data_IF_342378677861
#
_entry.id   IF_342378677861
#
_cell.length_a   1.000
_cell.length_b   1.000
_cell.length_c   1.000
_cell.angle_alpha   90.00
_cell.angle_beta   90.00
_cell.angle_gamma   90.00
#
_symmetry.space_group_name_H-M   'P 1'
#
loop_
_entity.id
_entity.type
_entity.pdbx_description
1 polymer ?
#
# COMPACT_ATOMS: atom_id res chain seq x y z
N UNK A 1 9.11 -31.58 -70.54
CA UNK A 1 7.25 -31.43 -70.84
C UNK A 1 6.90 -30.01 -69.75
N UNK A 2 6.20 -29.57 -70.30
CA UNK A 2 4.97 -29.62 -71.27
C UNK A 2 3.58 -30.17 -70.84
N UNK A 3 2.28 -29.56 -70.51
CA UNK A 3 1.88 -28.02 -71.34
C UNK A 3 1.36 -27.50 -69.55
N UNK A 4 0.12 -26.58 -69.41
CA UNK A 4 -0.48 -26.18 -70.54
C UNK A 4 -2.02 -26.59 -70.63
N UNK A 5 -3.11 -25.78 -70.74
CA UNK A 5 -3.67 -24.65 -71.27
C UNK A 5 -5.66 -24.29 -70.91
N UNK A 6 -6.08 -23.38 -71.12
CA UNK A 6 -6.49 -22.15 -70.85
C UNK A 6 -8.01 -21.44 -70.44
N UNK A 7 -8.36 -20.53 -69.87
CA UNK A 7 -9.87 -19.85 -69.93
C UNK A 7 -10.61 -20.10 -68.87
N UNK A 8 -11.40 -18.95 -68.39
CA UNK A 8 -11.92 -17.77 -69.12
C UNK A 8 -12.65 -16.55 -67.88
N UNK A 9 -12.48 -15.68 -68.01
CA UNK A 9 -12.94 -14.42 -68.61
C UNK A 9 -14.96 -14.79 -68.53
N UNK A 10 -15.31 -13.59 -68.29
CA UNK A 10 -15.51 -11.94 -68.25
C UNK A 10 -15.48 -10.94 -67.13
N UNK A 11 -15.50 -9.82 -67.09
CA UNK A 11 -15.35 -8.64 -67.64
C UNK A 11 -17.00 -7.76 -66.92
N UNK A 12 -16.45 -6.53 -66.66
CA UNK A 12 -17.61 -5.14 -66.82
C UNK A 12 -17.05 -3.99 -65.98
N UNK A 13 -17.12 -2.99 -67.36
CA UNK A 13 -16.58 -1.61 -66.45
C UNK A 13 -17.35 -0.77 -66.77
N UNK A 14 -17.54 0.29 -66.19
CA UNK A 14 -18.48 1.73 -66.78
C UNK A 14 -17.36 2.95 -65.33
N UNK A 15 -16.68 3.98 -66.60
CA UNK A 15 -16.70 5.66 -66.06
C UNK A 15 -17.67 6.31 -66.67
N UNK A 16 -17.67 7.37 -65.58
CA UNK A 16 -18.45 8.25 -65.64
C UNK A 16 -17.90 9.99 -65.26
N UNK A 17 -17.31 10.60 -65.39
CA UNK A 17 -16.85 12.08 -65.51
C UNK A 17 -16.85 12.81 -63.97
N UNK A 18 -15.89 13.46 -63.64
CA UNK A 18 -15.92 14.39 -62.32
C UNK A 18 -16.43 15.73 -63.02
N UNK A 19 -16.92 15.93 -61.20
CA UNK A 19 -17.29 17.81 -61.21
C UNK A 19 -16.51 18.19 -60.04
N UNK A 20 -16.04 19.48 -59.78
CA UNK A 20 -14.87 19.63 -58.61
C UNK A 20 -16.00 20.85 -57.45
N UNK A 21 -15.76 20.19 -56.66
CA UNK A 21 -14.90 21.08 -55.48
C UNK A 21 -15.04 20.72 -54.32
N UNK A 22 -14.43 21.95 -53.28
CA UNK A 22 -14.13 21.43 -51.87
C UNK A 22 -13.12 20.52 -51.22
N UNK A 23 -12.03 20.34 -51.00
CA UNK A 23 -11.38 20.16 -50.10
C UNK A 23 -11.94 20.15 -48.53
N UNK A 24 -11.97 18.94 -47.57
CA UNK A 24 -11.85 19.52 -46.27
C UNK A 24 -10.42 19.16 -45.72
N UNK A 25 -9.62 19.21 -45.11
CA UNK A 25 -8.28 19.49 -44.59
C UNK A 25 -8.12 17.59 -44.21
N UNK A 26 -6.68 17.36 -44.17
CA UNK A 26 -6.03 16.17 -42.88
C UNK A 26 -5.88 16.31 -41.81
N UNK A 27 -6.95 16.14 -41.41
CA UNK A 27 -6.24 15.93 -39.62
C UNK A 27 -5.69 14.96 -39.27
N UNK A 28 -4.30 15.33 -38.62
CA UNK A 28 -3.58 14.04 -38.37
C UNK A 28 -4.32 13.30 -37.04
N UNK A 29 -3.43 11.93 -37.37
CA UNK A 29 -4.04 11.11 -36.21
C UNK A 29 -3.69 11.24 -34.76
N UNK A 30 -4.48 11.24 -33.78
CA UNK A 30 -3.85 11.42 -32.41
C UNK A 30 -3.40 10.98 -31.67
N UNK A 31 -2.75 12.13 -30.92
CA UNK A 31 -1.54 11.34 -29.64
C UNK A 31 -2.77 10.54 -28.86
N UNK A 32 -1.89 9.84 -28.39
CA UNK A 32 -2.30 9.31 -27.20
C UNK A 32 -2.65 10.22 -25.93
N UNK A 33 -4.24 10.36 -25.86
CA UNK A 33 -4.58 11.41 -24.03
C UNK A 33 -3.89 10.66 -23.06
N UNK A 34 -3.51 11.64 -22.23
CA UNK A 34 -2.97 11.03 -20.93
C UNK A 34 -4.33 10.47 -20.13
N UNK A 35 -4.18 9.69 -19.35
CA UNK A 35 -5.06 9.50 -18.49
C UNK A 35 -5.19 9.95 -17.73
N UNK A 36 -5.85 11.26 -17.30
CA UNK A 36 -6.22 11.79 -15.81
C UNK A 36 -7.22 11.24 -15.04
N UNK A 37 -7.24 11.47 -13.83
CA UNK A 37 -8.01 10.36 -13.09
C UNK A 37 -9.24 10.71 -13.49
N UNK A 38 -10.20 9.66 -13.95
CA UNK A 38 -11.23 9.85 -14.23
C UNK A 38 -12.77 9.55 -12.81
N UNK A 39 -13.57 10.59 -13.12
CA UNK A 39 -14.42 10.44 -11.26
C UNK A 39 -14.61 9.03 -11.51
N UNK A 40 -15.16 8.78 -10.47
CA UNK A 40 -15.37 7.43 -9.88
C UNK A 40 -17.36 7.16 -10.72
N UNK A 41 -17.70 6.20 -11.35
CA UNK A 41 -18.59 5.98 -12.09
C UNK A 41 -20.07 4.87 -11.61
N UNK A 42 -20.66 4.88 -11.97
CA UNK A 42 -21.77 3.95 -11.30
C UNK A 42 -20.93 2.63 -12.14
N UNK A 43 -20.37 2.03 -13.05
CA UNK A 43 -20.06 0.94 -13.56
C UNK A 43 -19.09 0.33 -12.31
N UNK A 44 -18.71 1.56 -11.62
CA UNK A 44 -17.32 1.05 -10.55
C UNK A 44 -17.36 0.29 -9.70
N UNK A 45 -19.08 0.79 -8.84
CA UNK A 45 -19.43 -0.02 -7.83
C UNK A 45 -20.09 -1.71 -8.17
N UNK A 46 -19.43 -2.23 -9.17
CA UNK A 46 -19.45 -3.88 -9.58
C UNK A 46 -17.88 -4.28 -9.28
N UNK A 47 -17.11 -3.41 -9.31
CA UNK A 47 -15.18 -3.65 -9.09
C UNK A 47 -15.07 -3.14 -7.79
N UNK A 48 -14.71 -4.65 -6.67
CA UNK A 48 -14.13 -3.93 -5.60
C UNK A 48 -12.86 -3.12 -5.21
N UNK A 49 -12.08 -3.22 -6.28
CA UNK A 49 -10.77 -2.60 -6.41
C UNK A 49 -10.69 -0.78 -6.66
N UNK A 50 -11.75 -0.83 -7.75
CA UNK A 50 -12.66 0.45 -8.10
C UNK A 50 -13.20 1.46 -6.77
N UNK A 51 -13.77 0.41 -6.39
CA UNK A 51 -14.42 1.09 -5.00
C UNK A 51 -14.16 1.24 -3.22
N UNK A 52 -12.74 0.23 -3.39
CA UNK A 52 -11.81 0.57 -2.41
C UNK A 52 -10.73 1.72 -2.73
N UNK A 53 -10.36 1.48 -3.97
CA UNK A 53 -9.80 3.31 -4.67
C UNK A 53 -10.56 4.45 -4.55
N UNK A 54 -11.56 4.70 -4.80
CA UNK A 54 -12.56 5.55 -4.57
C UNK A 54 -12.66 5.98 -3.29
N UNK A 55 -13.23 5.08 -2.36
CA UNK A 55 -13.09 5.38 -0.82
C UNK A 55 -11.61 5.96 -0.58
N UNK A 56 -10.66 4.96 -0.67
CA UNK A 56 -9.45 5.79 -0.53
C UNK A 56 -8.81 7.43 -0.72
N UNK A 57 -9.47 7.62 -1.66
CA UNK A 57 -9.57 9.04 -1.79
C UNK A 57 -10.07 10.20 -1.55
N UNK A 58 -11.25 9.54 -0.54
CA UNK A 58 -11.30 10.37 0.65
C UNK A 58 -10.53 11.13 1.68
N UNK A 59 -10.18 9.85 2.42
CA UNK A 59 -9.56 9.57 3.35
C UNK A 59 -8.08 10.97 3.50
N UNK A 60 -8.09 11.36 4.37
CA UNK A 60 -6.84 12.30 4.57
C UNK A 60 -5.51 11.85 4.10
N UNK A 61 -4.64 12.16 3.43
CA UNK A 61 -3.67 11.97 2.60
C UNK A 61 -2.75 12.47 3.55
N UNK A 62 -1.03 11.90 3.75
CA UNK A 62 -0.03 11.92 3.67
C UNK A 62 0.64 13.69 2.82
N UNK A 63 1.07 13.95 3.49
CA UNK A 63 2.40 14.91 2.34
C UNK A 63 3.57 14.20 2.04
N UNK A 64 4.18 13.95 0.90
CA UNK A 64 4.80 13.16 0.38
C UNK A 64 6.61 13.73 0.92
N UNK A 65 6.58 15.49 0.64
CA UNK A 65 7.77 16.05 1.22
C UNK A 65 8.06 15.64 2.55
N UNK A 66 7.29 14.88 3.49
CA UNK A 66 7.53 14.99 5.09
C UNK A 66 8.81 14.31 4.84
N UNK A 67 10.29 14.33 5.59
CA UNK A 67 10.95 13.76 5.98
C UNK A 67 11.25 12.66 5.95
N UNK A 68 12.27 11.51 6.31
CA UNK A 68 12.22 10.92 6.65
C UNK A 68 12.31 10.56 8.39
N UNK A 69 13.01 11.38 8.98
CA UNK A 69 13.18 11.66 10.20
C UNK A 69 12.05 12.23 10.95
N UNK A 70 11.04 13.11 10.35
CA UNK A 70 9.72 13.15 11.34
C UNK A 70 8.55 11.73 11.37
N UNK A 71 8.83 10.55 10.48
CA UNK A 71 8.28 9.59 10.85
C UNK A 71 8.35 8.77 12.32
N UNK A 72 7.71 8.01 12.83
CA UNK A 72 7.69 7.53 14.38
C UNK A 72 7.77 5.99 14.18
N UNK A 73 8.53 5.47 14.80
CA UNK A 73 8.92 4.18 14.30
C UNK A 73 7.45 3.22 14.94
N UNK A 74 6.55 2.54 14.42
CA UNK A 74 5.82 1.39 14.86
C UNK A 74 6.36 -0.04 15.21
N UNK A 75 6.40 -0.71 16.11
CA UNK A 75 7.14 -2.03 16.67
C UNK A 75 6.02 -2.23 18.07
N UNK A 76 5.27 -2.24 18.17
CA UNK A 76 4.58 -2.65 19.22
C UNK A 76 2.92 -2.74 18.85
N UNK A 77 2.26 -3.33 19.08
CA UNK A 77 0.84 -3.50 18.89
C UNK A 77 -0.29 -2.68 20.20
N UNK A 78 0.55 -2.50 20.98
CA UNK A 78 0.15 -1.40 22.03
C UNK A 78 0.04 0.16 21.43
N UNK A 79 1.20 0.62 20.69
CA UNK A 79 1.05 1.94 19.85
C UNK A 79 -0.29 1.83 19.04
N UNK A 80 -0.13 0.55 17.81
CA UNK A 80 -0.68 0.70 17.14
C UNK A 80 -2.82 1.00 17.90
N UNK A 81 -3.01 0.11 19.16
CA UNK A 81 -4.06 0.47 19.91
C UNK A 81 -4.25 1.90 20.20
N UNK A 82 -3.02 2.52 21.19
CA UNK A 82 -3.08 4.03 21.07
C UNK A 82 -3.60 4.95 19.77
N UNK A 83 -3.04 4.51 19.03
CA UNK A 83 -3.29 5.26 17.64
C UNK A 83 -4.61 5.14 17.31
N UNK A 84 -5.37 4.29 17.34
CA UNK A 84 -6.64 3.38 17.14
C UNK A 84 -7.73 4.50 17.86
N UNK A 85 -7.35 4.49 18.82
CA UNK A 85 -8.27 5.29 20.03
C UNK A 85 -8.24 6.81 19.83
N UNK A 86 -6.97 7.35 19.58
CA UNK A 86 -6.46 8.44 18.61
C UNK A 86 -7.37 8.87 17.59
N UNK A 87 -7.44 7.92 16.58
CA UNK A 87 -7.94 8.19 15.11
C UNK A 87 -9.50 7.72 15.18
N UNK A 88 -9.85 6.49 16.04
CA UNK A 88 -11.34 6.91 15.69
C UNK A 88 -11.81 7.82 16.58
N UNK A 89 -11.69 8.58 17.59
CA UNK A 89 -12.49 9.63 18.29
C UNK A 89 -13.10 8.96 19.32
N UNK A 90 -13.07 7.47 19.46
CA UNK A 90 -13.91 6.89 20.53
C UNK A 90 -13.81 7.18 22.04
N UNK A 91 -14.37 7.06 22.78
CA UNK A 91 -13.64 7.19 24.15
C UNK A 91 -12.68 6.10 24.82
N UNK A 92 -11.81 6.26 25.65
CA UNK A 92 -10.59 5.51 25.81
C UNK A 92 -11.45 4.40 27.01
N UNK A 93 -11.54 3.28 26.77
CA UNK A 93 -11.64 2.19 27.88
C UNK A 93 -10.67 1.66 28.59
N UNK A 94 -10.35 2.84 29.63
CA UNK A 94 -9.37 2.41 30.35
C UNK A 94 -8.87 1.01 30.77
N UNK A 95 -9.94 0.65 31.55
CA UNK A 95 -10.04 -0.68 32.38
C UNK A 95 -9.74 -1.75 31.46
N UNK A 96 -10.00 -2.00 29.83
CA UNK A 96 -9.86 -3.11 28.75
C UNK A 96 -7.82 -2.73 28.44
N UNK A 97 -7.84 -1.70 28.44
CA UNK A 97 -6.43 -0.80 27.92
C UNK A 97 -5.57 -1.25 28.90
N UNK A 98 -5.45 -0.74 29.95
CA UNK A 98 -4.85 -1.29 31.18
C UNK A 98 -4.69 -2.86 31.17
N UNK A 99 -6.02 -3.59 31.17
CA UNK A 99 -5.84 -4.64 31.10
C UNK A 99 -4.88 -5.50 30.05
N UNK A 100 -4.39 -4.29 28.80
CA UNK A 100 -3.80 -5.22 27.77
C UNK A 100 -2.27 -4.86 28.24
N UNK A 101 -2.48 -4.18 28.42
CA UNK A 101 -0.62 -3.13 28.37
C UNK A 101 -0.17 -3.30 29.70
N UNK A 102 -0.68 -3.21 30.86
CA UNK A 102 -0.35 -3.49 31.95
C UNK A 102 -0.10 -4.75 32.73
N UNK A 103 0.52 -5.93 33.12
CA UNK A 103 0.66 -6.92 33.74
C UNK A 103 0.38 -7.06 35.09
N UNK A 104 1.00 -6.00 35.46
CA UNK A 104 0.62 -5.18 37.19
C UNK A 104 -1.35 -5.30 37.39
N UNK A 105 -2.15 -4.74 36.34
CA UNK A 105 -3.23 -4.17 36.67
C UNK A 105 -3.91 -5.99 36.30
N UNK A 106 -2.93 -6.47 35.47
CA UNK A 106 -3.79 -8.01 34.58
C UNK A 106 -3.21 -8.78 35.85
N UNK A 107 -2.66 -8.62 36.50
CA UNK A 107 -2.09 -9.57 37.82
C UNK A 107 -3.02 -9.34 38.64
N UNK A 108 -3.74 -8.04 39.31
CA UNK A 108 -4.13 -7.89 41.09
C UNK A 108 -5.23 -8.30 40.42
N UNK A 109 -5.85 -9.00 41.45
CA UNK A 109 -7.12 -9.40 42.24
C UNK A 109 -7.72 -8.04 43.13
N UNK A 110 -6.81 -7.66 44.13
CA UNK A 110 -7.75 -6.81 45.02
C UNK A 110 -8.13 -5.20 44.17
N UNK A 111 -9.26 -5.22 44.64
CA UNK A 111 -10.09 -4.47 43.60
C UNK A 111 -9.72 -2.99 43.55
N UNK A 112 -9.57 -2.86 45.15
CA UNK A 112 -9.22 -1.04 45.12
C UNK A 112 -7.42 -1.07 45.02
N UNK A 113 -6.74 -1.99 44.93
CA UNK A 113 -5.56 -1.66 44.41
C UNK A 113 -5.77 -2.04 42.58
N UNK A 114 -6.42 -2.53 42.27
CA UNK A 114 -6.74 -2.31 40.78
C UNK A 114 -7.25 -0.98 40.49
N UNK A 115 -7.78 -0.34 41.18
CA UNK A 115 -8.46 0.88 40.60
C UNK A 115 -7.41 2.13 40.87
N UNK A 116 -6.44 1.88 41.84
CA UNK A 116 -5.42 2.26 42.22
C UNK A 116 -4.39 2.58 40.85
N UNK A 117 -3.65 1.55 40.79
CA UNK A 117 -3.53 1.34 39.76
C UNK A 117 -3.74 2.04 38.40
N UNK A 118 -4.98 1.85 38.18
CA UNK A 118 -5.81 2.36 36.82
C UNK A 118 -5.59 4.02 36.80
N UNK A 119 -6.01 4.68 37.90
CA UNK A 119 -5.61 6.24 38.02
C UNK A 119 -4.11 6.25 38.08
N UNK A 120 -2.96 5.72 38.31
CA UNK A 120 -1.81 5.85 37.81
C UNK A 120 -1.33 5.33 36.49
N UNK A 121 -2.22 5.13 35.74
CA UNK A 121 -1.79 4.27 34.51
C UNK A 121 -2.51 5.51 33.20
N UNK A 122 -3.87 6.58 33.85
CA UNK A 122 -4.51 7.16 33.19
C UNK A 122 -3.89 8.43 32.59
N UNK A 123 -3.14 9.14 32.59
CA UNK A 123 -2.28 10.01 32.74
C UNK A 123 -1.13 9.34 31.50
N UNK A 124 -0.79 8.37 31.29
CA UNK A 124 0.08 7.44 30.68
C UNK A 124 -0.67 6.80 29.13
N UNK A 125 -1.82 6.68 29.40
CA UNK A 125 -2.55 6.24 28.78
C UNK A 125 -3.42 7.54 27.60
N UNK A 126 -3.50 8.45 28.17
CA UNK A 126 -4.02 9.61 27.61
C UNK A 126 -2.88 10.21 26.72
N UNK A 127 -1.73 10.60 27.55
CA UNK A 127 -0.31 10.61 26.51
C UNK A 127 0.19 10.23 25.33
N UNK A 128 -0.42 9.07 25.56
CA UNK A 128 0.34 7.49 24.24
C UNK A 128 -0.90 7.97 23.31
N UNK A 129 -2.22 8.36 23.75
CA UNK A 129 -3.43 8.25 22.73
C UNK A 129 -3.08 9.52 22.13
N UNK A 130 -2.71 11.37 22.71
CA UNK A 130 -2.24 12.11 22.84
C UNK A 130 -1.01 12.18 21.65
N UNK A 131 -0.19 11.23 21.97
CA UNK A 131 0.95 11.42 21.07
C UNK A 131 0.74 10.78 19.87
N UNK A 132 0.01 10.04 19.70
CA UNK A 132 -0.53 8.85 18.58
C UNK A 132 -1.05 9.65 17.29
N UNK A 133 -2.28 10.84 18.34
CA UNK A 133 -3.12 11.12 17.42
C UNK A 133 -2.28 12.57 16.18
N UNK A 134 -0.94 13.06 17.19
CA UNK A 134 -0.21 14.00 16.73
C UNK A 134 0.65 13.57 15.91
N UNK A 135 1.18 12.12 16.30
CA UNK A 135 2.81 11.44 15.45
C UNK A 135 1.87 10.46 14.50
N UNK A 136 1.06 10.85 13.42
CA UNK A 136 0.55 9.96 12.21
C UNK A 136 1.52 9.90 11.25
N UNK A 137 2.68 10.42 11.16
CA UNK A 137 3.56 9.64 10.18
C UNK A 137 4.02 8.59 10.48
N UNK A 138 4.17 7.34 10.39
CA UNK A 138 5.03 6.00 11.05
C UNK A 138 5.65 5.28 10.01
N UNK A 139 6.34 4.59 10.67
CA UNK A 139 7.70 3.75 10.12
C UNK A 139 7.45 2.27 10.34
N UNK A 140 6.93 1.12 9.63
CA UNK A 140 6.98 -0.50 10.10
C UNK A 140 8.17 -0.70 9.98
N UNK A 141 8.97 -1.48 10.31
CA UNK A 141 9.96 -2.11 10.10
C UNK A 141 10.10 -3.75 10.28
N UNK A 142 10.03 -4.74 8.81
CA UNK A 142 9.81 -5.93 8.79
C UNK A 142 11.22 -6.66 8.23
N UNK A 143 11.55 -8.07 8.79
CA UNK A 143 12.80 -8.53 8.94
C UNK A 143 12.54 -9.97 8.48
N UNK A 144 12.58 -10.30 7.48
CA UNK A 144 12.72 -11.66 6.72
C UNK A 144 12.83 -12.04 5.49
N UNK A 145 13.61 -13.28 4.93
CA UNK A 145 13.96 -13.89 4.01
C UNK A 145 12.78 -13.85 3.28
N UNK A 146 11.36 -13.73 2.95
CA UNK A 146 10.42 -14.58 2.67
C UNK A 146 9.64 -12.76 2.31
N UNK A 147 10.40 -11.46 2.18
CA UNK A 147 9.71 -10.32 2.26
C UNK A 147 9.32 -10.29 0.46
N UNK A 148 9.99 -10.77 -0.27
CA UNK A 148 9.89 -10.71 -1.73
C UNK A 148 9.90 -11.68 -2.68
N UNK A 149 9.15 -12.14 -3.90
CA UNK A 149 9.41 -13.38 -4.91
C UNK A 149 10.34 -13.05 -5.21
N UNK A 150 10.94 -14.03 -6.30
CA UNK A 150 12.04 -13.74 -6.76
C UNK A 150 12.09 -13.39 -8.17
N UNK A 151 12.75 -12.26 -8.90
CA UNK A 151 13.29 -11.49 -10.03
C UNK A 151 12.04 -11.95 -11.21
N UNK A 152 11.37 -10.87 -11.69
CA UNK A 152 10.71 -10.99 -12.36
C UNK A 152 11.28 -10.58 -13.92
N UNK A 153 11.42 -11.10 -14.79
CA UNK A 153 12.41 -10.92 -16.07
C UNK A 153 11.75 -9.92 -17.00
N UNK A 154 10.47 -10.00 -17.07
CA UNK A 154 9.74 -9.33 -18.01
C UNK A 154 8.98 -8.09 -17.12
N UNK A 155 8.58 -7.92 -16.12
CA UNK A 155 8.51 -6.45 -15.53
C UNK A 155 9.52 -6.00 -14.74
N UNK A 156 10.78 -6.81 -14.70
CA UNK A 156 12.36 -5.72 -14.12
C UNK A 156 11.84 -5.38 -12.62
N UNK A 157 11.18 -6.72 -12.39
CA UNK A 157 10.76 -6.46 -10.45
C UNK A 157 11.29 -7.40 -9.52
N UNK A 158 10.65 -7.05 -8.19
CA UNK A 158 10.32 -8.03 -7.55
C UNK A 158 9.48 -7.58 -6.69
N UNK A 159 8.50 -8.78 -6.42
CA UNK A 159 7.01 -8.02 -6.39
C UNK A 159 7.21 -8.73 -4.38
N UNK A 160 6.26 -7.85 -3.84
CA UNK A 160 6.41 -7.98 -2.12
C UNK A 160 5.25 -8.73 -2.02
N UNK A 161 5.60 -9.81 -1.29
CA UNK A 161 4.53 -10.63 -0.31
C UNK A 161 3.84 -9.98 0.25
N UNK A 162 3.88 -8.80 1.20
CA UNK A 162 2.86 -8.61 2.21
C UNK A 162 2.12 -7.28 1.60
N UNK A 163 2.43 -6.35 0.48
CA UNK A 163 1.37 -5.97 0.09
C UNK A 163 0.50 -6.26 -1.32
N UNK A 164 -1.12 -6.59 -0.86
CA UNK A 164 -2.05 -6.89 -1.27
C UNK A 164 -3.81 -6.36 -0.04
N UNK A 165 -4.48 -5.82 -0.73
CA UNK A 165 -5.79 -5.14 -0.28
C UNK A 165 -6.27 -5.56 1.24
N UNK A 166 -5.73 -7.40 0.85
CA UNK A 166 -6.42 -8.11 2.49
C UNK A 166 -5.62 -8.04 3.48
N UNK A 167 -4.37 -8.02 3.14
CA UNK A 167 -3.40 -8.19 4.01
C UNK A 167 -3.01 -7.14 5.08
N UNK A 168 -2.78 -7.48 6.32
CA UNK A 168 -3.12 -6.93 7.23
C UNK A 168 -1.64 -6.96 8.00
N UNK A 169 -0.88 -6.42 8.82
CA UNK A 169 -0.19 -6.35 9.75
C UNK A 169 -0.17 -6.07 11.06
N UNK A 170 -0.04 -7.04 12.27
CA UNK A 170 0.13 -7.29 13.51
C UNK A 170 1.07 -7.51 14.81
N UNK A 171 1.35 -7.31 15.75
CA UNK A 171 2.24 -7.22 16.17
C UNK A 171 2.11 -8.28 17.35
N UNK A 172 3.14 -8.72 18.30
CA UNK A 172 2.55 -10.32 19.07
C UNK A 172 2.32 -9.49 21.00
N UNK A 173 2.92 -8.82 21.11
CA UNK A 173 2.44 -8.05 22.05
C UNK A 173 0.92 -7.45 22.39
N UNK A 174 0.50 -7.36 21.26
CA UNK A 174 -1.37 -6.93 21.71
C UNK A 174 -1.66 -7.10 19.46
N UNK A 175 -1.97 -8.41 19.22
CA UNK A 175 -2.37 -8.66 18.00
C UNK A 175 -4.04 -8.14 17.91
N UNK A 176 -4.95 -7.77 18.56
CA UNK A 176 -5.54 -7.50 18.24
C UNK A 176 -6.09 -6.08 17.76
N UNK A 177 -5.12 -5.55 17.92
CA UNK A 177 -4.82 -4.20 16.77
C UNK A 177 -4.48 -4.48 15.53
N UNK A 178 -4.64 -3.79 14.46
CA UNK A 178 -3.60 -4.22 12.93
C UNK A 178 -3.96 -3.04 12.19
N UNK A 179 -3.10 -3.22 11.17
CA UNK A 179 -1.91 -2.14 10.72
C UNK A 179 -2.70 -2.97 8.92
N UNK A 180 -3.58 -1.76 8.10
CA UNK A 180 -3.58 -2.34 6.59
C UNK A 180 -3.24 -1.04 5.73
N UNK A 181 -3.05 -1.21 4.59
CA UNK A 181 -2.32 0.20 3.77
C UNK A 181 -3.93 0.35 2.64
N UNK A 182 -3.81 1.51 1.81
CA UNK A 182 -4.85 1.61 0.79
C UNK A 182 -4.70 1.84 0.08
N UNK A 183 -3.37 1.48 -0.42
CA UNK A 183 -2.91 2.11 -1.72
C UNK A 183 -1.48 0.97 -1.88
N UNK A 184 -2.20 -0.18 -1.58
CA UNK A 184 -0.74 -1.85 -1.48
C UNK A 184 -0.80 -2.10 -2.93
N UNK A 185 -1.29 -1.32 -3.76
CA UNK A 185 -1.85 -1.92 -5.47
C UNK A 185 -0.17 -1.01 -5.68
N UNK A 186 0.26 0.32 -5.45
CA UNK A 186 0.66 1.45 -6.24
C UNK A 186 2.27 0.75 -5.51
N UNK A 187 2.25 -0.31 -4.52
CA UNK A 187 3.80 -0.33 -3.97
C UNK A 187 3.66 -1.77 -3.88
N UNK A 188 3.30 -2.69 -4.70
CA UNK A 188 3.36 -4.28 -4.63
C UNK A 188 4.32 -4.36 -5.36
N UNK A 189 5.46 -3.69 -6.25
CA UNK A 189 6.65 -4.79 -6.58
C UNK A 189 7.77 -3.66 -6.42
N UNK A 190 8.83 -3.92 -6.34
CA UNK A 190 10.11 -2.87 -6.74
C UNK A 190 10.58 -3.38 -8.18
N UNK A 191 10.46 -1.84 -8.40
CA UNK A 191 11.35 -1.97 -10.05
C UNK A 191 12.75 -1.91 -10.13
N UNK A 192 13.42 -2.66 -10.64
CA UNK A 192 14.86 -2.72 -10.75
C UNK A 192 15.29 -3.02 -12.01
N UNK A 193 15.19 -2.08 -13.09
CA UNK A 193 16.03 -1.93 -14.05
C UNK A 193 17.48 -2.29 -14.36
N UNK A 194 18.41 -2.32 -13.45
CA UNK A 194 19.48 -2.25 -13.43
C UNK A 194 20.08 -3.75 -12.62
N UNK A 195 20.42 -4.81 -13.85
CA UNK A 195 20.51 -6.05 -13.53
C UNK A 195 21.72 -6.51 -12.47
N UNK A 196 22.67 -5.48 -12.20
CA UNK A 196 23.35 -5.48 -11.46
C UNK A 196 22.68 -5.60 -10.00
N UNK A 197 22.50 -4.44 -9.65
CA UNK A 197 20.97 -4.66 -8.06
C UNK A 197 20.30 -6.11 -7.95
N UNK A 198 20.01 -5.77 -9.57
CA UNK A 198 18.74 -7.21 -9.73
C UNK A 198 19.26 -8.68 -9.28
N UNK A 199 21.01 -8.67 -10.05
CA UNK A 199 21.65 -9.80 -9.22
C UNK A 199 21.83 -9.80 -7.84
N UNK A 200 22.30 -8.89 -7.34
CA UNK A 200 22.56 -8.75 -5.89
C UNK A 200 20.95 -9.30 -4.99
N UNK A 201 20.08 -8.66 -4.98
CA UNK A 201 19.36 -8.95 -4.32
C UNK A 201 18.51 -10.37 -4.65
N UNK A 202 18.49 -11.07 -5.89
CA UNK A 202 18.04 -12.04 -6.30
C UNK A 202 19.43 -13.24 -5.29
N UNK A 203 20.78 -12.92 -4.99
CA UNK A 203 21.87 -13.55 -4.04
C UNK A 203 21.35 -13.42 -3.00
N UNK A 204 20.21 -12.44 -2.65
CA UNK A 204 19.73 -12.20 -1.02
C UNK A 204 18.34 -13.14 -0.66
N UNK A 205 17.76 -13.14 -1.44
CA UNK A 205 17.16 -14.34 -1.74
C UNK A 205 17.10 -15.58 -2.04
N UNK A 206 18.02 -16.70 -3.28
CA UNK A 206 18.63 -17.60 -3.07
C UNK A 206 19.81 -17.95 -2.29
N UNK A 207 20.18 -17.02 -1.37
CA UNK A 207 20.79 -17.57 0.07
C UNK A 207 19.95 -17.41 1.11
N UNK A 208 18.41 -17.57 1.21
CA UNK A 208 17.73 -17.43 2.12
C UNK A 208 18.11 -16.03 3.49
N UNK A 209 18.68 -15.11 2.70
CA UNK A 209 19.15 -13.87 3.32
C UNK A 209 18.42 -13.38 4.32
N UNK A 210 18.24 -12.75 5.40
CA UNK A 210 17.21 -11.98 6.04
C UNK A 210 16.82 -10.27 5.26
N UNK A 211 16.21 -9.82 4.50
CA UNK A 211 16.29 -8.77 4.49
C UNK A 211 15.35 -8.05 5.76
N UNK A 212 15.70 -6.16 5.23
CA UNK A 212 14.74 -5.53 5.88
C UNK A 212 13.91 -5.09 5.03
N UNK A 213 12.31 -4.40 5.47
CA UNK A 213 11.56 -3.52 4.77
C UNK A 213 11.33 -2.51 5.35
N UNK A 214 11.21 -1.14 5.18
CA UNK A 214 10.89 -0.43 6.07
C UNK A 214 9.57 0.61 5.25
N UNK A 215 8.51 0.50 5.65
CA UNK A 215 7.69 0.51 5.23
C UNK A 215 7.10 2.12 5.87
N UNK A 216 7.64 3.59 5.08
CA UNK A 216 6.72 4.64 5.47
C UNK A 216 5.41 4.81 5.07
N UNK A 217 4.52 5.43 6.19
CA UNK A 217 3.33 5.60 6.11
C UNK A 217 2.37 6.63 7.05
N UNK A 218 1.52 6.98 6.33
CA UNK A 218 0.88 8.40 6.95
C UNK A 218 -0.77 7.29 7.59
N UNK A 219 -0.57 7.77 8.61
CA UNK A 219 -2.07 7.37 9.52
C UNK A 219 -2.99 7.97 9.06
N UNK A 220 -4.16 7.34 8.11
CA UNK A 220 -5.62 8.74 7.77
C UNK A 220 -6.61 8.58 8.73
N UNK A 221 -6.71 7.43 9.42
CA UNK A 221 -8.18 6.95 9.89
C UNK A 221 -8.11 5.20 10.35
N UNK A 222 -8.94 4.69 11.21
CA UNK A 222 -9.36 4.42 12.09
C UNK A 222 -11.03 3.36 11.35
N UNK A 223 -10.43 1.90 11.24
CA UNK A 223 -12.07 1.21 10.85
C UNK A 223 -12.27 0.75 12.36
N UNK A 224 -13.43 1.33 13.53
CA UNK A 224 -13.86 0.52 14.46
C UNK A 224 -14.35 -0.73 14.42
N UNK A 225 -14.37 -1.22 13.16
CA UNK A 225 -15.24 -2.84 12.69
C UNK A 225 -14.26 -3.93 13.15
N UNK A 226 -13.13 -3.68 12.71
CA UNK A 226 -11.57 -4.29 12.26
C UNK A 226 -10.69 -3.97 13.31
N UNK A 227 -10.84 -2.92 14.53
CA UNK A 227 -9.68 -2.26 14.80
C UNK A 227 -8.21 -2.45 14.40
N UNK A 228 -8.47 -1.76 13.14
CA UNK A 228 -7.53 -1.74 12.39
C UNK A 228 -7.69 0.16 11.83
N UNK A 229 -6.10 0.33 11.47
CA UNK A 229 -5.93 1.50 11.33
C UNK A 229 -5.55 1.49 9.67
N UNK A 230 -6.14 2.63 8.98
CA UNK A 230 -5.77 2.95 7.52
C UNK A 230 -4.48 3.63 7.15
N UNK A 231 -2.99 3.26 7.09
CA UNK A 231 -2.18 3.58 6.30
C UNK A 231 -2.20 3.78 4.49
N UNK A 232 -1.70 5.10 4.31
CA UNK A 232 -1.29 5.44 3.01
C UNK A 232 0.46 5.34 3.02
N UNK A 233 1.05 4.60 2.48
CA UNK A 233 2.19 4.01 2.13
C UNK A 233 2.87 5.33 1.29
N UNK A 234 3.50 6.16 1.70
CA UNK A 234 4.71 6.68 1.26
C UNK A 234 5.42 6.66 0.69
N UNK A 235 6.31 5.81 1.26
CA UNK A 235 7.68 5.12 0.32
C UNK A 235 8.16 3.65 1.32
N UNK A 236 8.68 2.87 0.55
CA UNK A 236 9.61 1.30 0.92
C UNK A 236 10.79 1.67 0.41
N UNK A 237 11.80 1.45 1.15
CA UNK A 237 12.75 0.28 1.25
C UNK A 237 13.16 -0.79 1.78
N UNK A 238 13.81 -0.99 0.85
CA UNK A 238 14.41 -2.74 1.00
C UNK A 238 15.79 -2.27 1.16
N UNK A 239 15.90 -2.90 2.48
CA UNK A 239 17.47 -3.15 2.76
C UNK A 239 18.18 -4.33 3.38
N UNK A 240 19.70 -4.39 3.38
CA UNK A 240 20.20 -5.77 3.79
C UNK A 240 20.11 -5.55 5.37
N UNK A 241 20.75 -6.49 5.87
CA UNK A 241 20.88 -6.56 7.48
C UNK A 241 21.74 -6.35 7.73
N UNK A 242 22.44 -4.90 7.59
CA UNK A 242 23.17 -3.71 7.62
C UNK A 242 22.77 -2.09 7.79
N UNK A 243 21.53 -2.15 6.74
CA UNK A 243 20.89 -0.91 6.91
C UNK A 243 21.91 0.11 5.38
N UNK A 244 21.85 -1.23 4.89
CA UNK A 244 22.87 -0.59 3.12
C UNK A 244 21.20 -0.76 2.20
N UNK A 245 20.77 0.38 1.50
CA UNK A 245 19.64 0.44 0.44
C UNK A 245 19.89 -0.55 -0.27
N UNK A 246 18.98 -1.33 -0.87
CA UNK A 246 19.33 -1.78 -1.67
C UNK A 246 18.56 -1.14 -3.25
N UNK A 247 17.14 -1.03 -2.61
CA UNK A 247 16.28 -0.11 -3.62
C UNK A 247 15.27 0.75 -3.01
N UNK A 248 14.49 1.35 -3.07
CA UNK A 248 13.65 2.07 -2.64
C UNK A 248 12.62 2.61 -3.81
N UNK A 249 11.30 2.59 -3.38
CA UNK A 249 10.32 3.84 -4.29
C UNK A 249 9.24 4.43 -3.14
#
# INVERSE_FOLDING_TARGET
MKNTTILAVQIALVFSLAACSKKPEETPAGAPAAAADAAPSLADLQNPQAVNKAVAATLPKGDPATPLSAYRKIDSGHQVMFMYYALSNMPAPYDEIAKTYSDEYRRTSDSFKQRDILKALQPRIDGEIAGAKNGRYVVVDQQDSRLLQRYDFEKKAFAINDFSDDRYTFFNDNSQYTLATTNAADFAAFKVSDEAKAREIEGYLSAYKPLRMETYAYAQDADPSNRRIKLQVMKVRLLDARGTVLAEM
#
